data_IF_669819598110
#
_entry.id   IF_669819598110
#
_cell.length_a   1.000
_cell.length_b   1.000
_cell.length_c   1.000
_cell.angle_alpha   90.00
_cell.angle_beta   90.00
_cell.angle_gamma   90.00
#
_symmetry.space_group_name_H-M   'P 1'
#
loop_
_entity.id
_entity.type
_entity.pdbx_description
1 polymer ?
#
# COMPACT_ATOMS: atom_id res chain seq x y z
N UNK A 1 4.49 -19.41 8.14
CA UNK A 1 5.36 -19.63 7.26
C UNK A 1 6.61 -18.53 6.68
N UNK A 2 6.23 -17.17 7.01
CA UNK A 2 7.54 -16.28 6.23
C UNK A 2 8.54 -16.95 7.59
N UNK A 3 8.52 -16.76 9.08
CA UNK A 3 9.28 -16.97 9.99
C UNK A 3 10.21 -18.44 9.75
N UNK A 4 9.22 -19.32 10.09
CA UNK A 4 10.15 -20.53 9.47
C UNK A 4 10.87 -21.04 8.42
N UNK A 5 10.46 -19.83 7.09
CA UNK A 5 11.15 -20.17 6.01
C UNK A 5 12.45 -19.40 6.12
N UNK A 6 12.90 -18.45 7.00
CA UNK A 6 13.99 -17.84 7.29
C UNK A 6 13.91 -16.41 6.24
N UNK A 7 12.71 -15.95 5.92
CA UNK A 7 12.71 -14.98 4.87
C UNK A 7 12.05 -13.46 5.78
N UNK A 8 12.77 -12.63 5.64
CA UNK A 8 12.38 -11.94 6.11
C UNK A 8 11.68 -10.21 5.47
N UNK A 9 10.53 -10.05 6.12
CA UNK A 9 9.96 -9.29 4.56
C UNK A 9 10.96 -7.59 5.23
N UNK A 10 10.82 -6.89 3.51
CA UNK A 10 11.86 -5.71 3.58
C UNK A 10 10.36 -4.55 4.21
N UNK A 11 10.76 -3.77 5.08
CA UNK A 11 9.44 -2.97 5.67
C UNK A 11 9.68 -1.54 6.13
N UNK A 12 9.28 -1.23 5.25
CA UNK A 12 9.06 0.77 5.49
C UNK A 12 8.01 1.22 6.16
N UNK A 13 8.24 1.18 7.63
CA UNK A 13 7.53 2.22 8.63
C UNK A 13 7.12 3.31 8.40
N UNK A 14 5.96 4.25 8.60
CA UNK A 14 5.73 5.42 8.87
C UNK A 14 5.07 6.20 9.96
N UNK A 15 6.03 6.35 11.20
CA UNK A 15 5.28 6.38 12.70
C UNK A 15 4.89 5.29 12.73
N UNK A 16 3.71 5.65 13.11
CA UNK A 16 2.80 4.02 13.68
C UNK A 16 2.62 3.47 12.60
N UNK A 17 2.26 3.70 11.37
CA UNK A 17 1.73 2.93 10.37
C UNK A 17 2.85 2.52 9.73
N UNK A 18 2.49 1.71 8.15
CA UNK A 18 3.16 1.07 7.67
C UNK A 18 3.27 1.56 6.20
N UNK A 19 4.22 1.89 5.42
CA UNK A 19 4.19 2.47 3.98
C UNK A 19 4.31 1.44 3.39
N UNK A 20 5.56 0.62 3.04
CA UNK A 20 5.30 -0.63 2.32
C UNK A 20 5.91 -1.38 2.85
N UNK A 21 5.88 -2.91 2.62
CA UNK A 21 5.89 -3.98 2.86
C UNK A 21 6.13 -4.74 1.54
N UNK A 22 7.88 -5.62 1.42
CA UNK A 22 7.86 -6.01 0.03
C UNK A 22 8.53 -7.78 0.99
N UNK A 23 8.13 -8.80 -0.08
CA UNK A 23 8.40 -10.27 0.30
C UNK A 23 7.69 -11.01 -0.73
N UNK A 24 8.73 -12.06 -0.74
CA UNK A 24 8.24 -12.85 -2.67
C UNK A 24 7.96 -12.39 -3.39
N UNK A 25 8.59 -11.08 -3.86
CA UNK A 25 8.40 -10.91 -5.32
C UNK A 25 7.08 -10.00 -4.81
N UNK A 26 6.47 -10.19 -3.78
CA UNK A 26 5.01 -9.06 -3.90
C UNK A 26 5.47 -7.91 -2.89
N UNK A 27 4.60 -6.58 -3.81
CA UNK A 27 5.15 -5.17 -2.93
C UNK A 27 3.59 -4.29 -2.50
N UNK A 28 3.49 -4.43 -1.65
CA UNK A 28 2.27 -3.89 -0.71
C UNK A 28 2.47 -2.52 -0.10
N UNK A 29 1.65 -1.48 -0.88
CA UNK A 29 1.72 0.18 -0.45
C UNK A 29 0.99 0.13 0.49
N UNK A 30 0.79 0.98 1.14
CA UNK A 30 -0.46 1.27 1.94
C UNK A 30 -0.80 2.80 1.27
N UNK A 31 -1.58 3.14 0.41
CA UNK A 31 -1.99 4.12 -0.72
C UNK A 31 -2.35 5.40 0.29
N UNK A 32 -2.75 5.11 1.74
CA UNK A 32 -3.31 6.45 2.58
C UNK A 32 -1.89 7.43 2.67
N UNK A 33 -0.80 6.57 2.65
CA UNK A 33 0.66 7.68 3.11
C UNK A 33 0.63 8.43 1.72
N UNK A 34 0.64 8.40 1.01
CA UNK A 34 0.36 9.28 -0.47
C UNK A 34 -0.98 10.06 -0.57
N UNK A 35 -2.36 9.06 -0.48
CA UNK A 35 -3.22 9.96 -0.72
C UNK A 35 -4.18 10.05 0.59
N UNK A 36 -3.84 11.18 1.21
CA UNK A 36 -4.74 11.04 2.83
C UNK A 36 -6.34 11.37 2.40
N UNK A 37 -6.88 10.31 1.94
CA UNK A 37 -7.91 10.40 0.82
C UNK A 37 -8.54 8.84 1.25
N UNK A 38 -10.05 8.22 0.76
CA UNK A 38 -10.13 7.06 0.44
C UNK A 38 -10.57 6.96 -1.00
N UNK A 39 -9.83 5.63 -1.73
CA UNK A 39 -9.95 5.44 -3.21
C UNK A 39 -11.30 5.72 -3.59
N UNK A 40 -12.25 5.41 -3.12
CA UNK A 40 -13.79 5.18 -3.85
C UNK A 40 -14.51 6.50 -4.01
N UNK A 41 -13.67 7.54 -3.58
CA UNK A 41 -14.01 9.23 -3.82
C UNK A 41 -12.56 10.35 -3.86
N UNK A 42 -12.25 9.76 -5.19
CA UNK A 42 -10.81 10.57 -5.53
C UNK A 42 -11.33 12.10 -6.00
N UNK A 43 -10.65 13.33 -5.35
CA UNK A 43 -10.79 14.68 -5.64
C UNK A 43 -11.41 14.51 -7.50
N UNK A 44 -12.11 15.14 -7.84
CA UNK A 44 -12.09 15.67 -9.45
C UNK A 44 -10.62 15.80 -10.52
N UNK A 45 -9.90 16.61 -9.87
CA UNK A 45 -8.66 17.25 -9.77
C UNK A 45 -7.40 15.94 -10.09
N UNK A 46 -8.04 14.65 -9.73
CA UNK A 46 -6.99 13.62 -10.26
C UNK A 46 -7.44 13.18 -11.72
N UNK A 47 -8.38 13.47 -12.46
CA UNK A 47 -9.08 12.85 -13.65
C UNK A 47 -9.05 11.68 -13.70
N UNK A 48 -9.19 10.95 -12.89
CA UNK A 48 -9.45 9.28 -12.85
C UNK A 48 -11.11 8.96 -12.86
N UNK A 49 -11.43 7.84 -13.71
CA UNK A 49 -12.75 7.35 -14.09
C UNK A 49 -12.75 6.08 -13.46
N UNK A 50 -13.89 5.51 -12.74
CA UNK A 50 -14.18 4.16 -12.34
C UNK A 50 -14.58 3.13 -13.89
N UNK A 51 -13.50 2.60 -13.81
CA UNK A 51 -13.89 2.05 -15.56
C UNK A 51 -14.92 0.97 -15.14
N UNK A 52 -15.46 0.56 -14.14
CA UNK A 52 -16.20 -0.68 -14.29
C UNK A 52 -16.09 -0.87 -12.36
N UNK A 53 -17.62 -1.11 -12.01
CA UNK A 53 -17.75 -1.77 -10.49
C UNK A 53 -17.34 -3.04 -9.93
#
# INVERSE_FOLDING_TARGET
FLYISGRKPSVVPNGTKLMRIECMGVTLIDSFNFLPMPLRKPPKSFGIVEIKK
#
